data_IF_507301400529
#
_entry.id   IF_507301400529
#
_cell.length_a   1.000
_cell.length_b   1.000
_cell.length_c   1.000
_cell.angle_alpha   90.00
_cell.angle_beta   90.00
_cell.angle_gamma   90.00
#
_symmetry.space_group_name_H-M   'P 1'
#
loop_
_entity.id
_entity.type
_entity.pdbx_description
1 polymer ?
#
# COMPACT_ATOMS: atom_id res chain seq x y z
N UNK A 1 -14.85 6.06 14.10
CA UNK A 1 -13.80 4.91 13.83
C UNK A 1 -12.55 5.32 14.24
N UNK A 2 -11.95 4.61 14.74
CA UNK A 2 -10.36 4.92 15.52
C UNK A 2 -9.92 5.70 14.45
N UNK A 3 -9.20 7.33 14.48
CA UNK A 3 -8.76 8.15 13.89
C UNK A 3 -7.28 7.90 14.48
N UNK A 4 -6.27 6.66 13.78
CA UNK A 4 -5.36 6.14 13.85
C UNK A 4 -4.71 6.25 13.05
N UNK A 5 -3.47 5.54 12.74
CA UNK A 5 -2.21 5.50 11.31
C UNK A 5 -2.28 4.05 11.65
N UNK A 6 -2.27 3.86 10.23
CA UNK A 6 -2.49 2.68 9.65
C UNK A 6 -1.52 2.20 8.40
N UNK A 7 -0.36 1.15 8.71
CA UNK A 7 0.69 0.76 7.72
C UNK A 7 -0.13 -0.59 6.79
N UNK A 8 -0.07 -0.62 6.08
CA UNK A 8 -0.36 -1.58 5.12
C UNK A 8 0.47 -2.45 4.44
N UNK A 9 1.71 -3.40 4.71
CA UNK A 9 2.19 -4.26 4.12
C UNK A 9 2.36 -5.79 4.20
N UNK A 10 3.91 -5.83 4.02
CA UNK A 10 4.63 -7.35 4.26
C UNK A 10 5.61 -7.47 5.56
N UNK A 11 5.40 -7.59 6.74
CA UNK A 11 6.29 -7.77 7.80
C UNK A 11 8.08 -8.09 7.18
N UNK A 12 7.96 -8.61 6.28
CA UNK A 12 9.45 -9.01 5.88
C UNK A 12 9.79 -8.41 4.17
N UNK A 13 9.56 -7.06 4.62
CA UNK A 13 10.41 -6.30 3.33
C UNK A 13 11.29 -5.29 4.14
N UNK A 14 12.49 -4.99 3.38
CA UNK A 14 13.34 -3.61 4.02
C UNK A 14 12.95 -2.52 4.10
N UNK A 15 11.91 -2.03 2.43
CA UNK A 15 10.75 -0.80 2.88
C UNK A 15 10.20 -0.09 3.40
N UNK A 16 9.34 -1.70 4.38
CA UNK A 16 8.62 -1.49 5.34
C UNK A 16 9.43 -1.16 6.96
N UNK A 17 10.22 -2.07 6.75
CA UNK A 17 11.46 -1.38 8.30
C UNK A 17 11.30 0.03 7.95
N UNK A 18 11.75 0.49 6.47
CA UNK A 18 12.11 2.30 6.96
C UNK A 18 10.86 2.66 7.34
N UNK A 19 9.98 2.62 6.63
CA UNK A 19 8.61 3.60 6.89
C UNK A 19 8.45 3.03 8.61
N UNK A 20 8.38 1.81 8.97
CA UNK A 20 8.33 1.73 10.49
C UNK A 20 9.26 2.85 11.62
N UNK A 21 10.12 2.60 11.12
CA UNK A 21 11.58 3.79 11.68
C UNK A 21 10.89 5.05 11.62
N UNK A 22 10.38 5.68 10.29
CA UNK A 22 10.60 6.92 10.06
C UNK A 22 8.87 7.36 11.11
N UNK A 23 8.07 6.45 10.97
CA UNK A 23 6.64 6.91 12.27
C UNK A 23 7.53 6.75 13.46
N UNK A 24 8.06 5.52 14.09
CA UNK A 24 8.32 5.91 15.58
C UNK A 24 9.43 7.15 15.69
N UNK A 25 10.50 7.40 14.55
CA UNK A 25 11.20 8.46 14.87
C UNK A 25 10.45 10.20 14.79
N UNK A 26 9.20 9.79 14.31
CA UNK A 26 8.10 11.11 14.06
C UNK A 26 7.40 10.62 15.77
N UNK A 27 7.73 9.62 16.16
CA UNK A 27 6.62 9.41 17.58
C UNK A 27 4.87 8.93 17.03
N UNK A 28 5.03 8.90 16.22
CA UNK A 28 3.49 8.68 15.51
C UNK A 28 3.00 6.99 15.83
N UNK A 29 2.23 6.74 16.50
CA UNK A 29 1.40 5.60 16.82
C UNK A 29 0.69 4.96 15.39
N UNK A 30 0.84 4.15 15.13
CA UNK A 30 0.46 3.19 13.87
C UNK A 30 0.07 1.51 14.33
N UNK A 31 -0.67 1.46 13.49
CA UNK A 31 -1.43 0.05 13.32
C UNK A 31 -0.87 -0.73 12.27
N UNK A 32 -0.21 -1.75 12.45
CA UNK A 32 0.67 -2.39 11.10
C UNK A 32 -0.74 -3.28 10.73
N UNK A 33 -0.82 -3.74 9.43
CA UNK A 33 -1.32 -4.58 8.72
C UNK A 33 -0.78 -5.51 7.61
N UNK A 34 -0.55 -6.77 8.14
CA UNK A 34 0.17 -7.65 6.72
C UNK A 34 -0.84 -7.95 5.56
N UNK A 35 -0.57 -7.94 4.57
CA UNK A 35 -0.95 -8.25 3.98
C UNK A 35 -1.00 -9.86 3.38
N UNK A 36 -0.29 -10.65 4.03
CA UNK A 36 0.11 -12.17 3.93
C UNK A 36 -0.46 -12.78 5.09
N UNK A 37 -0.25 -11.92 6.64
CA UNK A 37 -0.96 -12.62 7.37
C UNK A 37 -2.43 -12.25 7.78
N UNK A 38 -3.04 -11.23 7.59
CA UNK A 38 -4.13 -10.98 7.95
C UNK A 38 -5.35 -10.86 6.59
N UNK A 39 -4.18 -10.79 5.33
CA UNK A 39 -5.15 -11.01 4.32
C UNK A 39 -5.13 -9.33 3.69
N UNK A 40 -5.77 -9.39 2.24
CA UNK A 40 -5.95 -8.07 2.18
C UNK A 40 -7.58 -8.35 1.49
N UNK A 41 -8.53 -7.28 2.11
CA UNK A 41 -10.18 -7.52 1.98
C UNK A 41 -10.46 -6.30 0.59
N UNK A 42 -11.64 -7.22 -0.13
CA UNK A 42 -12.25 -6.47 -1.44
C UNK A 42 -12.22 -4.92 -0.86
N UNK A 43 -13.21 -4.51 -0.10
CA UNK A 43 -13.25 -3.31 0.46
C UNK A 43 -12.38 -2.60 0.76
N UNK A 44 -11.28 -2.93 1.63
CA UNK A 44 -9.81 -2.13 1.90
C UNK A 44 -8.92 -1.69 0.50
N UNK A 45 -9.36 -2.86 -0.35
CA UNK A 45 -9.02 -2.57 -1.49
C UNK A 45 -9.15 -1.55 -2.63
N UNK A 46 -10.62 -1.81 -2.35
CA UNK A 46 -12.04 -0.96 -3.19
C UNK A 46 -11.38 0.63 -2.30
N UNK A 47 -11.13 0.68 -1.49
CA UNK A 47 -11.10 1.83 -0.60
C UNK A 47 -9.37 2.51 -1.42
N UNK A 48 -8.72 1.61 -0.92
CA UNK A 48 -7.23 2.82 -1.76
C UNK A 48 -7.03 2.61 -3.11
N UNK A 49 -8.14 1.93 -4.11
CA UNK A 49 -8.10 2.22 -5.23
C UNK A 49 -9.04 3.39 -5.63
N UNK A 50 -10.17 3.77 -4.79
CA UNK A 50 -10.82 5.14 -5.24
C UNK A 50 -10.64 6.12 -4.61
N UNK A 51 -9.04 6.34 -3.73
CA UNK A 51 -8.32 7.53 -3.52
C UNK A 51 -6.97 7.43 -4.23
N UNK A 52 -6.02 6.69 -4.80
CA UNK A 52 -5.16 6.36 -4.63
C UNK A 52 -4.98 6.44 -7.11
N UNK A 53 -5.71 5.76 -7.09
CA UNK A 53 -6.13 4.89 -8.33
C UNK A 53 -5.21 3.04 -7.97
N UNK A 54 -6.22 2.58 -9.11
CA UNK A 54 -5.36 1.17 -9.09
C UNK A 54 -3.85 1.14 -9.82
N UNK A 55 -3.40 2.23 -10.96
CA UNK A 55 -2.19 1.99 -11.27
C UNK A 55 -0.97 2.76 -10.29
N UNK A 56 -1.45 3.30 -9.38
CA UNK A 56 -0.34 3.77 -7.87
C UNK A 56 -0.28 2.64 -7.22
N UNK A 57 -1.10 1.89 -6.81
CA UNK A 57 -0.99 0.56 -5.96
C UNK A 57 -0.41 -0.82 -6.66
N UNK A 58 -0.44 -0.64 -8.21
CA UNK A 58 -0.05 -1.62 -8.81
C UNK A 58 1.72 -1.37 -8.82
N UNK A 59 2.42 -2.70 -8.67
CA UNK A 59 3.74 -2.41 -8.76
C UNK A 59 4.09 -2.96 -9.98
N UNK A 60 4.05 -2.16 -10.71
CA UNK A 60 4.55 -2.40 -12.62
C UNK A 60 6.16 -2.69 -12.52
N UNK A 61 6.64 -2.29 -11.51
CA UNK A 61 8.20 -2.20 -11.49
C UNK A 61 8.62 -3.53 -10.80
N UNK A 62 7.68 -4.72 -10.18
CA UNK A 62 8.15 -5.81 -9.28
C UNK A 62 8.35 -6.76 -9.85
N UNK A 63 9.05 -7.81 -9.37
CA UNK A 63 9.84 -9.19 -9.62
C UNK A 63 8.14 -9.41 -10.39
N UNK A 64 7.11 -9.77 -9.53
CA UNK A 64 5.62 -10.55 -9.87
C UNK A 64 5.06 -9.67 -10.73
N UNK A 65 4.90 -8.49 -11.23
CA UNK A 65 4.21 -7.80 -12.65
C UNK A 65 4.94 -8.84 -13.86
N UNK A 66 6.30 -8.39 -13.83
CA UNK A 66 7.35 -8.81 -14.97
C UNK A 66 7.35 -10.40 -15.18
N UNK A 67 6.86 -11.33 -14.22
CA UNK A 67 6.56 -12.71 -14.45
C UNK A 67 5.19 -12.62 -14.57
N UNK A 68 4.23 -12.26 -14.56
CA UNK A 68 3.13 -12.07 -15.00
C UNK A 68 2.91 -12.13 -16.86
N UNK A 69 2.27 -13.28 -16.96
CA UNK A 69 1.93 -13.35 -18.44
C UNK A 69 1.83 -11.98 -19.38
N UNK A 70 1.95 -12.05 -20.69
CA UNK A 70 1.51 -10.73 -21.15
C UNK A 70 0.04 -10.42 -20.81
N UNK A 71 -0.24 -11.66 -21.75
CA UNK A 71 -1.81 -11.50 -21.27
C UNK A 71 -2.93 -11.18 -20.36
N UNK A 72 -2.27 -11.72 -18.89
CA UNK A 72 -2.69 -10.99 -17.68
C UNK A 72 -2.60 -9.68 -17.54
N UNK A 73 -1.36 -9.22 -17.87
CA UNK A 73 -0.89 -7.18 -17.84
C UNK A 73 -1.86 -6.76 -18.90
N UNK A 74 -1.96 -7.37 -20.30
CA UNK A 74 -3.21 -6.84 -21.08
C UNK A 74 -4.15 -7.03 -20.52
N UNK A 75 -4.51 -7.51 -20.05
CA UNK A 75 -6.12 -7.54 -19.13
C UNK A 75 -6.46 -6.59 -17.70
N UNK A 76 -4.89 -6.46 -17.11
CA UNK A 76 -5.19 -4.94 -16.36
C UNK A 76 -5.51 -4.40 -17.33
N UNK A 77 -6.85 -3.44 -17.41
CA UNK A 77 -7.24 -1.98 -18.34
C UNK A 77 -8.56 -1.40 -17.51
N UNK A 78 -9.27 -1.77 -16.49
CA UNK A 78 -9.92 -1.54 -15.48
C UNK A 78 -9.33 -0.88 -14.34
N UNK A 79 -10.11 -0.53 -13.24
CA UNK A 79 -10.01 -1.12 -11.85
C UNK A 79 -10.43 -2.92 -11.26
N UNK A 80 -11.41 -2.73 -12.01
CA UNK A 80 -11.58 -4.28 -11.09
C UNK A 80 -10.52 -5.44 -11.73
N UNK A 81 -10.28 -5.64 -13.19
CA UNK A 81 -9.04 -6.25 -13.71
C UNK A 81 -8.16 -6.04 -12.68
N UNK A 82 -7.62 -5.20 -12.14
CA UNK A 82 -6.45 -4.47 -11.18
C UNK A 82 -6.50 -5.34 -9.27
N UNK A 83 -7.70 -4.93 -9.16
CA UNK A 83 -8.35 -5.43 -7.76
C UNK A 83 -8.21 -7.19 -7.79
N UNK A 84 -8.85 -7.75 -9.14
CA UNK A 84 -9.24 -9.02 -9.09
C UNK A 84 -7.57 -9.52 -8.78
N UNK A 85 -6.73 -9.31 -9.73
CA UNK A 85 -5.47 -9.63 -9.79
C UNK A 85 -4.37 -9.11 -8.30
N UNK A 86 -4.82 -8.06 -7.54
CA UNK A 86 -4.02 -7.83 -5.93
C UNK A 86 -5.05 -8.82 -5.19
N UNK A 87 -5.66 -8.70 -5.46
CA UNK A 87 -6.55 -9.95 -4.03
C UNK A 87 -5.66 -11.43 -4.11
N UNK A 88 -5.75 -11.53 -5.62
CA UNK A 88 -5.33 -13.52 -5.77
C UNK A 88 -3.58 -12.80 -5.71
N UNK A 89 -2.94 -12.17 -6.23
CA UNK A 89 -1.42 -12.06 -5.52
C UNK A 89 -1.21 -10.60 -5.12
N UNK A 90 -1.34 -10.29 -3.58
CA UNK A 90 -0.75 -9.19 -2.67
C UNK A 90 0.42 -8.87 -3.02
N UNK A 91 1.49 -9.87 -3.03
CA UNK A 91 2.90 -9.87 -3.76
C UNK A 91 3.09 -7.89 -4.42
N UNK A 92 2.44 -8.05 -5.37
CA UNK A 92 2.24 -7.47 -6.47
C UNK A 92 1.73 -6.27 -6.15
N UNK A 93 1.25 -5.53 -5.41
CA UNK A 93 0.55 -4.44 -4.18
C UNK A 93 1.94 -3.52 -4.16
N UNK A 94 1.62 -2.44 -4.63
CA UNK A 94 3.26 -1.62 -4.05
C UNK A 94 2.64 -1.04 -2.71
N UNK A 95 3.60 -1.12 -1.53
CA UNK A 95 4.09 -0.90 -0.04
C UNK A 95 5.45 -0.44 0.01
N UNK A 96 4.92 0.22 1.16
CA UNK A 96 3.82 0.51 1.89
C UNK A 96 3.26 1.25 1.86
N UNK A 97 2.11 1.04 2.56
CA UNK A 97 0.58 1.76 2.10
C UNK A 97 0.37 2.24 3.63
N UNK A 98 0.33 3.62 3.81
CA UNK A 98 0.19 4.59 5.06
C UNK A 98 -1.02 5.42 4.96
N UNK A 99 -1.91 4.78 5.83
CA UNK A 99 -3.26 5.37 5.95
C UNK A 99 -2.94 6.48 7.16
N UNK A 100 -3.49 8.04 6.82
CA UNK A 100 -3.54 9.20 7.72
C UNK A 100 -4.63 8.48 8.81
N UNK A 101 -4.67 9.43 9.58
CA UNK A 101 -6.28 9.26 10.56
C UNK A 101 -7.84 9.76 10.10
N UNK A 102 -6.93 10.60 9.24
CA UNK A 102 -7.98 11.48 8.15
C UNK A 102 -8.72 11.36 6.85
N UNK A 103 -7.42 9.47 6.82
CA UNK A 103 -8.34 8.94 5.44
C UNK A 103 -7.01 9.37 4.61
N UNK A 104 -6.18 10.38 4.32
CA UNK A 104 -5.32 10.13 3.30
C UNK A 104 -4.41 8.56 3.05
N UNK A 105 -4.08 8.97 1.87
CA UNK A 105 -3.13 7.25 1.61
C UNK A 105 -1.48 8.04 0.73
N UNK A 106 -0.33 7.11 1.90
CA UNK A 106 0.62 7.50 0.70
C UNK A 106 0.90 5.87 0.47
N UNK A 107 1.72 6.08 -0.83
CA UNK A 107 1.66 4.67 -1.48
C UNK A 107 3.43 4.70 -1.94
N UNK A 108 3.78 3.37 -1.39
CA UNK A 108 5.27 3.83 -1.16
C UNK A 108 6.07 3.80 0.21
N UNK A 109 7.59 4.35 -0.20
CA UNK A 109 8.04 4.60 1.45
C UNK A 109 9.13 5.51 0.14
N UNK A 110 8.72 6.87 0.51
CA UNK A 110 10.38 8.01 0.45
C UNK A 110 10.79 8.82 1.72
N UNK A 111 11.64 8.91 1.99
CA UNK A 111 11.95 9.79 3.17
C UNK A 111 11.18 11.34 3.39
N UNK A 112 11.71 11.82 2.80
CA UNK A 112 11.35 13.34 2.22
C UNK A 112 9.48 13.20 2.06
N UNK A 113 9.00 11.87 1.36
CA UNK A 113 7.82 12.36 1.08
C UNK A 113 7.03 11.95 2.54
N UNK A 114 7.43 10.82 3.15
CA UNK A 114 7.30 10.39 4.43
C UNK A 114 6.84 11.10 5.40
N UNK A 115 7.97 12.03 5.46
CA UNK A 115 8.19 13.27 6.71
C UNK A 115 7.32 14.43 6.30
N UNK A 116 6.89 14.54 5.13
CA UNK A 116 6.57 15.88 4.76
C UNK A 116 4.77 15.05 5.03
N UNK A 117 4.36 14.50 4.56
CA UNK A 117 3.13 13.97 5.13
C UNK A 117 2.88 13.57 6.07
N UNK A 118 3.48 12.92 6.78
CA UNK A 118 3.60 13.14 8.07
C UNK A 118 3.26 14.58 9.31
N UNK A 119 4.21 15.35 8.73
CA UNK A 119 3.75 16.55 8.84
C UNK A 119 3.06 17.47 8.58
N UNK A 120 2.35 17.18 7.47
CA UNK A 120 1.19 18.04 7.35
C UNK A 120 -0.13 17.06 7.71
N UNK A 121 -0.30 16.08 8.34
CA UNK A 121 -1.37 15.20 8.06
C UNK A 121 -1.51 15.33 9.89
N UNK A 122 -0.14 14.92 10.38
CA UNK A 122 -0.12 15.00 12.36
C UNK A 122 -0.88 16.47 12.97
#
# INVERSE_FOLDING_TARGET
MAAQWVMYGIKNCDTIKKARNALTAAGIDYRFHDYRGDGIDDALLQHFIDRLGYEALLNTRGTTWRKLPEAERAAINDAASAKALMLAQPAIIKRPVLAAPRGELLVGFNDSLYQAFIQEKS
#
